data_IF_424525080241
#
_entry.id   IF_424525080241
#
_cell.length_a   1.000
_cell.length_b   1.000
_cell.length_c   1.000
_cell.angle_alpha   90.00
_cell.angle_beta   90.00
_cell.angle_gamma   90.00
#
_symmetry.space_group_name_H-M   'P 1'
#
loop_
_entity.id
_entity.type
_entity.pdbx_description
1 polymer ?
#
# COMPACT_ATOMS: atom_id res chain seq x y z
N UNK A 1 20.99 -8.06 1.69
CA UNK A 1 19.74 -7.63 1.31
C UNK A 1 19.07 -6.96 -0.03
N UNK A 2 17.73 -7.46 0.11
CA UNK A 2 17.05 -8.01 -1.45
C UNK A 2 16.94 -6.29 -1.26
N UNK A 3 16.86 -5.45 -2.82
CA UNK A 3 16.36 -4.19 -3.38
C UNK A 3 14.77 -3.99 -3.29
N UNK A 4 14.42 -4.51 -2.26
CA UNK A 4 12.66 -4.15 -2.70
C UNK A 4 11.83 -2.32 -2.26
N UNK A 5 10.69 -2.55 -2.33
CA UNK A 5 9.89 -1.12 -2.35
C UNK A 5 8.71 -1.53 -1.69
N UNK A 6 8.44 -1.11 0.04
CA UNK A 6 7.86 -2.11 0.88
C UNK A 6 6.98 -0.23 1.05
N UNK A 7 5.55 -0.61 1.95
CA UNK A 7 5.20 0.31 2.30
C UNK A 7 4.03 1.92 1.96
N UNK A 8 3.66 1.51 0.53
CA UNK A 8 3.42 1.53 -0.63
C UNK A 8 3.28 1.19 -1.49
N UNK A 9 1.94 1.39 -1.77
CA UNK A 9 1.03 0.42 -2.75
C UNK A 9 -0.16 1.23 -3.99
N UNK A 10 0.63 0.52 -5.06
CA UNK A 10 -0.21 1.13 -6.09
C UNK A 10 -1.30 -0.10 -6.96
N UNK A 11 -2.57 0.42 -7.13
CA UNK A 11 -3.45 -0.91 -7.41
C UNK A 11 -4.48 -1.83 -7.04
N UNK A 12 -3.75 -2.45 -5.70
CA UNK A 12 -4.98 -3.41 -5.07
C UNK A 12 -5.88 -2.41 -4.05
N UNK A 13 -7.35 -2.71 -4.26
CA UNK A 13 -8.30 -2.02 -3.75
C UNK A 13 -9.49 -3.41 -3.20
N UNK A 14 -9.41 -4.34 -3.36
CA UNK A 14 -10.26 -5.45 -3.24
C UNK A 14 -9.88 -6.32 -1.71
N UNK A 15 -10.36 -6.27 -0.74
CA UNK A 15 -10.09 -6.67 0.94
C UNK A 15 -10.26 -8.03 0.87
N UNK A 16 -11.58 -8.66 -0.04
CA UNK A 16 -11.56 -9.93 -0.27
C UNK A 16 -10.50 -10.66 -0.72
N UNK A 17 -9.70 -10.38 -1.61
CA UNK A 17 -8.59 -10.54 -2.30
C UNK A 17 -7.55 -10.40 -1.51
N UNK A 18 -7.44 -9.60 -0.66
CA UNK A 18 -6.02 -9.62 0.15
C UNK A 18 -6.42 -10.20 1.10
N UNK A 19 -7.76 -10.81 1.54
CA UNK A 19 -8.18 -11.98 2.56
C UNK A 19 -7.30 -13.28 2.04
N UNK A 20 -8.04 -13.26 0.86
CA UNK A 20 -7.38 -15.13 -0.31
C UNK A 20 -5.80 -14.76 -0.19
N UNK A 21 -5.08 -13.54 0.00
CA UNK A 21 -3.86 -13.61 -0.76
C UNK A 21 -2.88 -14.11 1.09
N UNK A 22 -3.45 -13.13 1.99
CA UNK A 22 -2.98 -13.83 3.36
C UNK A 22 -3.27 -15.07 3.89
N UNK A 23 -4.49 -15.88 3.26
CA UNK A 23 -5.03 -17.25 3.61
C UNK A 23 -3.73 -18.35 2.85
N UNK A 24 -3.19 -17.66 1.91
CA UNK A 24 -2.13 -19.07 1.45
C UNK A 24 -0.96 -18.91 2.10
N UNK A 25 -0.72 -18.38 3.73
CA UNK A 25 -0.03 -18.58 4.27
C UNK A 25 -0.30 -19.31 5.77
N UNK A 26 -1.17 -19.39 5.51
CA UNK A 26 -2.11 -20.38 6.63
C UNK A 26 -2.78 -21.97 5.87
N UNK A 27 -2.11 -22.89 6.17
CA UNK A 27 -2.09 -24.28 5.56
C UNK A 27 -3.88 -24.66 6.33
N UNK A 28 -4.27 -24.47 6.81
CA UNK A 28 -5.49 -24.40 7.52
C UNK A 28 -6.68 -24.33 7.46
N UNK A 29 -6.55 -22.54 6.52
CA UNK A 29 -7.94 -22.14 5.98
C UNK A 29 -8.34 -22.63 4.94
N UNK A 30 -9.63 -22.25 5.16
CA UNK A 30 -10.72 -22.72 4.01
C UNK A 30 -10.18 -22.54 2.47
N UNK A 31 -10.16 -21.22 2.36
CA UNK A 31 -9.57 -20.06 1.24
C UNK A 31 -8.04 -21.70 0.76
N UNK A 32 -6.99 -21.75 1.22
CA UNK A 32 -5.51 -22.37 1.17
C UNK A 32 -6.21 -23.60 0.93
N UNK A 33 -7.29 -24.28 1.14
CA UNK A 33 -7.52 -26.14 0.43
C UNK A 33 -8.55 -25.78 -0.41
N UNK A 34 -9.16 -24.38 -0.95
CA UNK A 34 -10.10 -24.56 -2.20
C UNK A 34 -8.94 -24.29 -3.11
N UNK A 35 -7.71 -23.16 -2.84
CA UNK A 35 -6.82 -23.15 -3.69
C UNK A 35 -5.70 -24.37 -3.70
N UNK A 36 -5.43 -25.32 -3.85
CA UNK A 36 -4.63 -26.29 -3.56
C UNK A 36 -5.87 -27.52 -3.85
N UNK A 37 -6.94 -27.53 -3.95
CA UNK A 37 -8.02 -28.39 -4.53
C UNK A 37 -8.66 -28.22 -5.89
N UNK A 38 -8.80 -27.14 -5.89
CA UNK A 38 -9.29 -26.57 -7.09
C UNK A 38 -8.66 -25.42 -8.15
N UNK A 39 -8.29 -24.10 -7.29
CA UNK A 39 -7.66 -23.13 -8.64
C UNK A 39 -6.38 -23.83 -9.22
N UNK A 40 -5.73 -24.49 -8.86
CA UNK A 40 -4.18 -25.43 -9.06
C UNK A 40 -4.36 -26.22 -9.97
N UNK A 41 -5.37 -26.72 -9.46
CA UNK A 41 -5.31 -27.78 -10.80
C UNK A 41 -6.70 -27.40 -12.32
N UNK A 42 -7.05 -26.19 -11.81
CA UNK A 42 -7.90 -25.63 -12.45
C UNK A 42 -6.85 -25.09 -13.49
N UNK A 43 -5.81 -24.17 -13.23
CA UNK A 43 -4.75 -23.79 -13.88
C UNK A 43 -3.90 -24.48 -14.66
N UNK A 44 -3.92 -25.43 -14.15
CA UNK A 44 -2.40 -27.09 -14.56
C UNK A 44 -3.53 -27.77 -16.15
N UNK A 45 -4.57 -27.65 -16.09
CA UNK A 45 -5.60 -28.02 -17.18
C UNK A 45 -5.85 -27.46 -18.13
N UNK A 46 -5.77 -26.10 -17.66
CA UNK A 46 -5.79 -24.79 -18.72
C UNK A 46 -4.80 -24.72 -19.47
N UNK A 47 -3.25 -25.36 -19.13
CA UNK A 47 -2.51 -25.33 -20.23
C UNK A 47 -1.39 -24.25 -19.32
N UNK A 48 -1.95 -23.02 -18.35
CA UNK A 48 -1.66 -22.20 -17.94
C UNK A 48 -0.26 -22.10 -16.66
N UNK A 49 0.04 -23.06 -16.42
CA UNK A 49 1.45 -22.70 -15.98
C UNK A 49 2.71 -22.48 -16.05
N UNK A 50 3.67 -21.69 -16.12
CA UNK A 50 4.76 -21.98 -16.67
C UNK A 50 6.07 -23.34 -16.25
N UNK A 51 6.01 -23.59 -15.10
CA UNK A 51 6.64 -24.38 -14.80
C UNK A 51 6.13 -25.72 -14.04
N UNK A 52 5.86 -26.59 -13.86
CA UNK A 52 4.93 -28.01 -13.25
C UNK A 52 5.90 -28.51 -12.14
N UNK A 53 7.43 -28.32 -12.19
CA UNK A 53 8.05 -28.91 -11.31
C UNK A 53 8.80 -28.23 -9.90
N UNK A 54 8.49 -26.88 -10.71
CA UNK A 54 8.67 -25.59 -9.96
C UNK A 54 7.37 -25.22 -8.69
N UNK A 55 5.94 -25.98 -9.70
CA UNK A 55 4.86 -25.63 -8.55
C UNK A 55 4.82 -26.59 -7.97
N UNK A 56 4.78 -27.92 -7.70
CA UNK A 56 5.35 -28.89 -6.70
C UNK A 56 5.90 -28.61 -5.83
N UNK A 57 7.37 -27.89 -5.83
CA UNK A 57 7.76 -27.02 -4.86
C UNK A 57 6.60 -25.91 -4.03
N UNK A 58 5.60 -24.98 -4.71
CA UNK A 58 5.33 -23.88 -4.35
C UNK A 58 4.21 -24.61 -3.83
N UNK A 59 3.39 -26.00 -3.92
CA UNK A 59 2.54 -26.35 -3.32
C UNK A 59 2.70 -26.63 -2.31
N UNK A 60 4.43 -27.61 -2.08
CA UNK A 60 4.62 -27.67 -0.86
C UNK A 60 5.35 -26.73 0.15
N UNK A 61 5.59 -25.69 -0.25
CA UNK A 61 5.66 -24.25 0.45
C UNK A 61 4.57 -23.88 1.10
N UNK A 62 3.04 -23.51 0.50
CA UNK A 62 1.66 -23.40 1.06
C UNK A 62 1.25 -24.36 1.78
N UNK A 63 1.48 -26.07 1.90
CA UNK A 63 1.21 -26.89 2.65
C UNK A 63 1.87 -26.65 4.19
N UNK A 64 3.03 -26.44 3.64
CA UNK A 64 4.18 -26.70 5.03
C UNK A 64 3.83 -25.36 6.48
N UNK A 65 2.84 -23.82 5.60
CA UNK A 65 2.82 -23.38 6.81
C UNK A 65 3.96 -22.29 7.32
N UNK A 66 4.95 -22.89 6.30
CA UNK A 66 6.53 -22.22 7.05
C UNK A 66 6.59 -20.69 5.98
N UNK A 67 7.68 -20.30 6.39
CA UNK A 67 8.33 -18.91 5.47
C UNK A 67 8.33 -19.47 3.80
N UNK A 68 7.52 -18.71 2.89
CA UNK A 68 7.92 -18.35 1.42
C UNK A 68 8.65 -17.62 0.92
N UNK A 69 10.02 -17.87 0.10
CA UNK A 69 10.50 -16.83 -0.44
C UNK A 69 9.63 -15.55 -1.48
N UNK A 70 9.89 -14.11 -1.08
CA UNK A 70 9.29 -13.61 -1.82
C UNK A 70 8.47 -13.48 -3.62
N UNK A 71 10.04 -13.93 -4.00
CA UNK A 71 10.31 -14.57 -5.40
C UNK A 71 8.81 -15.19 -6.11
N UNK A 72 8.92 -16.65 -5.17
CA UNK A 72 7.72 -17.64 -5.42
C UNK A 72 6.30 -16.68 -5.05
N UNK A 73 6.50 -16.07 -4.63
CA UNK A 73 5.04 -15.31 -3.84
C UNK A 73 4.37 -14.72 -5.05
N UNK A 74 5.15 -13.81 -5.33
CA UNK A 74 5.29 -12.67 -6.50
C UNK A 74 5.11 -13.38 -7.98
N UNK A 75 6.13 -14.28 -7.97
CA UNK A 75 6.37 -14.64 -9.70
C UNK A 75 7.03 -14.03 -10.93
N UNK A 76 6.97 -14.37 -12.16
CA UNK A 76 7.47 -13.50 -12.68
C UNK A 76 6.49 -13.70 -13.92
N UNK A 77 6.70 -12.03 -14.58
CA UNK A 77 5.84 -12.47 -16.43
C UNK A 77 7.20 -13.17 -17.22
N UNK A 78 5.50 -14.19 -17.60
CA UNK A 78 6.64 -15.17 -18.20
C UNK A 78 5.09 -15.49 -19.53
N UNK A 79 5.70 -15.94 -20.99
CA UNK A 79 5.07 -16.91 -21.84
C UNK A 79 5.76 -15.77 -22.76
N UNK A 80 5.08 -15.85 -24.20
CA UNK A 80 5.67 -15.26 -25.42
C UNK A 80 4.51 -14.79 -25.47
N UNK A 81 4.86 -13.71 -26.08
CA UNK A 81 4.03 -12.24 -26.88
C UNK A 81 3.43 -11.29 -25.48
N UNK A 82 2.10 -10.75 -25.82
CA UNK A 82 1.63 -9.89 -25.10
C UNK A 82 0.88 -9.98 -23.27
N UNK A 83 1.09 -9.61 -22.43
CA UNK A 83 0.46 -9.73 -21.05
C UNK A 83 -0.65 -10.12 -21.24
N UNK A 84 -1.57 -10.12 -22.15
CA UNK A 84 -2.59 -11.36 -22.29
C UNK A 84 -2.34 -12.72 -22.06
N UNK A 85 -1.32 -13.26 -22.91
CA UNK A 85 -0.88 -14.65 -22.73
C UNK A 85 -0.04 -15.12 -21.92
N UNK A 86 0.11 -14.13 -20.66
CA UNK A 86 1.32 -15.01 -20.00
C UNK A 86 0.84 -15.79 -18.95
N UNK A 87 1.82 -16.51 -18.77
CA UNK A 87 1.47 -17.77 -18.13
C UNK A 87 1.33 -17.83 -16.16
N UNK A 88 0.73 -18.20 -15.46
CA UNK A 88 0.89 -18.29 -14.08
C UNK A 88 2.55 -19.06 -13.33
N UNK A 89 3.24 -18.14 -12.45
CA UNK A 89 4.42 -18.08 -12.30
C UNK A 89 4.57 -17.96 -10.66
N UNK A 90 3.46 -17.48 -9.92
CA UNK A 90 3.79 -16.99 -8.71
C UNK A 90 2.46 -17.29 -7.92
N UNK A 91 2.77 -17.97 -6.55
CA UNK A 91 1.86 -18.78 -5.82
C UNK A 91 0.41 -17.23 -5.59
N UNK A 92 0.76 -16.35 -5.63
CA UNK A 92 -0.09 -15.28 -5.82
C UNK A 92 -0.94 -14.49 -6.36
N UNK A 93 -0.21 -15.35 -7.61
CA UNK A 93 -0.70 -14.95 -9.05
C UNK A 93 -2.05 -15.72 -9.01
N UNK A 94 -1.62 -16.96 -8.96
CA UNK A 94 -3.04 -17.75 -9.01
C UNK A 94 -4.08 -17.79 -8.15
N UNK A 95 -3.90 -17.27 -7.01
CA UNK A 95 -4.89 -16.66 -5.92
C UNK A 95 -6.06 -16.09 -6.79
N UNK A 96 -5.99 -14.80 -7.21
CA UNK A 96 -6.54 -13.56 -7.65
C UNK A 96 -6.90 -14.04 -9.03
N UNK A 97 -8.40 -13.90 -9.36
CA UNK A 97 -8.70 -13.98 -10.76
C UNK A 97 -9.07 -12.70 -11.45
N UNK A 98 -8.03 -12.77 -12.65
CA UNK A 98 -8.14 -10.97 -13.38
C UNK A 98 -9.24 -11.05 -13.81
N UNK A 99 -9.37 -9.50 -14.31
CA UNK A 99 -10.32 -8.81 -14.63
C UNK A 99 -11.10 -9.49 -16.16
N UNK A 100 -9.62 -9.85 -16.94
CA UNK A 100 -10.41 -10.45 -18.07
C UNK A 100 -10.77 -12.01 -18.23
N UNK A 101 -11.72 -11.90 -19.23
CA UNK A 101 -12.12 -13.63 -19.86
C UNK A 101 -11.45 -14.21 -20.66
N UNK A 102 -11.49 -15.54 -20.43
CA UNK A 102 -10.88 -16.46 -21.20
C UNK A 102 -12.08 -17.85 -21.79
N UNK A 103 -11.74 -17.84 -23.06
CA UNK A 103 -12.67 -19.15 -23.30
C UNK A 103 -12.04 -20.01 -23.88
N UNK A 104 -12.03 -21.28 -23.65
CA UNK A 104 -12.00 -22.67 -23.78
C UNK A 104 -12.63 -23.62 -24.69
N UNK A 105 -12.05 -24.84 -24.63
CA UNK A 105 -13.02 -25.99 -25.16
C UNK A 105 -13.22 -26.74 -24.17
N UNK A 106 -14.25 -27.51 -23.45
CA UNK A 106 -13.89 -28.21 -22.41
C UNK A 106 -15.29 -29.02 -22.84
N UNK A 107 -15.20 -30.65 -23.10
CA UNK A 107 -15.56 -31.71 -23.56
C UNK A 107 -16.78 -31.63 -24.67
N UNK A 108 -16.15 -30.32 -25.97
CA UNK A 108 -16.83 -30.17 -27.00
C UNK A 108 -17.44 -28.82 -26.58
N UNK A 109 -17.60 -28.40 -25.79
CA UNK A 109 -18.51 -27.12 -25.29
C UNK A 109 -17.65 -25.52 -25.25
N UNK A 110 -17.77 -24.67 -25.81
CA UNK A 110 -17.02 -23.54 -25.51
C UNK A 110 -17.41 -22.84 -24.02
N UNK A 111 -16.80 -22.71 -23.08
CA UNK A 111 -16.51 -22.17 -22.01
C UNK A 111 -16.07 -21.04 -21.91
N UNK A 112 -16.76 -19.58 -21.16
CA UNK A 112 -16.16 -18.56 -20.97
C UNK A 112 -15.94 -18.29 -19.32
N UNK A 113 -14.65 -17.88 -18.89
CA UNK A 113 -14.35 -17.92 -17.41
C UNK A 113 -13.62 -16.51 -17.41
N UNK A 114 -13.78 -15.86 -16.53
CA UNK A 114 -12.43 -15.17 -15.64
C UNK A 114 -11.49 -15.48 -15.55
N UNK A 115 -10.50 -15.09 -16.34
CA UNK A 115 -8.65 -15.86 -15.99
C UNK A 115 -8.62 -15.86 -14.67
N UNK A 116 -8.20 -17.68 -14.23
CA UNK A 116 -7.92 -17.84 -12.91
C UNK A 116 -6.73 -17.32 -12.44
N UNK A 117 -6.13 -16.61 -12.52
CA UNK A 117 -4.72 -15.92 -12.21
C UNK A 117 -4.70 -14.48 -12.76
N UNK A 118 -3.81 -14.06 -11.61
CA UNK A 118 -3.35 -12.49 -12.44
C UNK A 118 -2.00 -12.30 -12.59
N UNK A 119 -1.17 -11.16 -12.89
CA UNK A 119 0.00 -10.70 -13.41
C UNK A 119 0.95 -10.73 -12.52
N UNK A 120 2.08 -10.81 -12.32
CA UNK A 120 3.32 -11.01 -11.24
C UNK A 120 3.05 -9.36 -10.44
N UNK A 121 2.69 -8.21 -11.55
CA UNK A 121 2.66 -6.42 -10.63
C UNK A 121 1.13 -6.63 -9.61
N UNK A 122 -0.08 -6.74 -9.94
CA UNK A 122 -0.56 -7.30 -9.35
C UNK A 122 -0.73 -7.79 -7.92
N UNK A 123 -0.49 -9.24 -8.38
CA UNK A 123 0.37 -9.98 -7.39
C UNK A 123 1.26 -9.24 -6.18
N UNK A 124 2.69 -8.90 -6.68
CA UNK A 124 3.30 -8.15 -5.54
C UNK A 124 2.96 -6.71 -5.38
N UNK A 125 1.76 -6.17 -5.80
CA UNK A 125 0.71 -5.31 -5.23
C UNK A 125 0.16 -5.99 -4.09
N UNK A 126 -0.62 -6.85 -3.74
CA UNK A 126 -1.02 -7.72 -2.95
C UNK A 126 0.16 -7.69 -1.73
N UNK A 127 0.75 -8.79 -2.06
CA UNK A 127 2.29 -8.97 -1.01
C UNK A 127 2.57 -7.59 -0.22
N UNK A 128 2.68 -6.99 -1.11
CA UNK A 128 3.05 -5.45 -0.50
C UNK A 128 2.40 -4.87 0.76
N UNK A 129 0.68 -4.78 0.21
CA UNK A 129 -0.39 -4.27 1.17
C UNK A 129 -0.47 -5.41 2.07
N UNK A 130 -0.51 -6.65 2.63
CA UNK A 130 -0.16 -7.23 3.53
C UNK A 130 0.75 -7.11 4.19
N UNK A 131 2.01 -6.81 3.66
CA UNK A 131 3.48 -7.13 4.61
C UNK A 131 2.80 -5.25 5.51
N UNK A 132 3.10 -4.93 4.31
CA UNK A 132 3.14 -2.85 4.90
C UNK A 132 1.39 -2.71 6.10
N UNK A 133 0.81 -3.59 6.25
CA UNK A 133 -0.77 -3.61 7.46
C UNK A 133 -0.14 -4.37 8.54
N UNK A 134 0.98 -5.25 8.39
CA UNK A 134 1.55 -6.11 9.18
C UNK A 134 0.72 -7.34 9.14
N UNK A 135 -0.09 -7.97 8.46
CA UNK A 135 -0.49 -9.17 7.73
C UNK A 135 0.44 -10.26 7.54
N UNK A 136 1.33 -9.93 7.12
CA UNK A 136 2.59 -10.84 6.34
C UNK A 136 4.00 -9.95 6.64
N UNK A 137 4.60 -10.71 7.69
CA UNK A 137 5.92 -10.33 8.02
C UNK A 137 6.63 -10.72 6.62
N UNK A 138 7.66 -10.00 6.44
CA UNK A 138 8.89 -10.03 5.63
C UNK A 138 10.39 -9.75 5.94
N UNK A 139 11.46 -10.74 6.01
CA UNK A 139 12.70 -10.93 6.49
C UNK A 139 13.64 -10.79 5.29
N UNK A 140 13.97 -9.44 5.81
CA UNK A 140 14.92 -8.81 4.44
C UNK A 140 16.28 -9.65 4.67
N UNK A 141 17.02 -11.03 5.48
CA UNK A 141 17.92 -11.41 5.36
C UNK A 141 17.87 -12.24 4.42
N UNK A 142 16.33 -13.20 4.65
CA UNK A 142 16.46 -14.47 3.74
C UNK A 142 15.69 -13.96 2.58
N UNK A 143 15.14 -12.89 2.33
CA UNK A 143 13.84 -12.63 1.35
C UNK A 143 12.78 -13.29 1.37
N UNK A 144 12.26 -13.74 2.53
CA UNK A 144 11.18 -14.62 3.04
C UNK A 144 10.11 -13.65 3.45
N UNK A 145 8.86 -14.18 3.77
CA UNK A 145 7.38 -13.55 4.08
C UNK A 145 6.90 -14.92 4.41
N UNK A 146 6.45 -14.55 6.10
CA UNK A 146 5.61 -15.79 6.98
C UNK A 146 3.89 -14.83 7.71
N UNK A 147 3.14 -15.58 7.91
CA UNK A 147 1.58 -15.02 8.17
C UNK A 147 2.29 -14.44 9.75
N UNK A 148 1.73 -13.19 9.94
CA UNK A 148 1.97 -12.86 11.32
C UNK A 148 0.45 -13.48 12.58
N UNK A 149 0.68 -13.46 13.55
CA UNK A 149 -0.62 -13.27 14.19
C UNK A 149 -1.34 -12.55 14.33
N UNK A 150 -1.39 -11.20 13.47
CA UNK A 150 -2.31 -10.78 13.29
C UNK A 150 -3.81 -10.74 12.02
N UNK A 151 -2.11 -11.57 10.94
CA UNK A 151 -2.48 -11.85 9.89
C UNK A 151 -3.50 -13.25 10.05
N UNK A 152 -3.17 -13.81 10.80
CA UNK A 152 -3.80 -15.00 10.92
C UNK A 152 -5.26 -15.20 11.79
N UNK A 153 -4.96 -14.17 12.72
CA UNK A 153 -6.58 -13.51 13.11
C UNK A 153 -7.42 -13.04 12.38
N UNK A 154 -7.13 -12.60 10.80
CA UNK A 154 -7.52 -11.81 9.87
C UNK A 154 -8.03 -13.19 9.25
N UNK A 155 -7.14 -14.04 8.47
CA UNK A 155 -7.53 -15.24 8.54
C UNK A 155 -8.75 -15.80 8.65
N UNK A 156 -8.98 -16.25 9.81
CA UNK A 156 -9.77 -16.70 10.85
C UNK A 156 -11.46 -15.62 10.18
N UNK A 157 -11.21 -14.62 10.39
CA UNK A 157 -12.34 -13.90 9.98
C UNK A 157 -13.67 -14.05 8.73
N UNK A 158 -14.75 -14.02 8.89
CA UNK A 158 -15.42 -14.05 7.65
C UNK A 158 -15.69 -12.62 6.48
N UNK A 159 -14.89 -12.80 5.57
CA UNK A 159 -15.04 -11.89 4.76
C UNK A 159 -16.30 -10.61 4.92
N UNK A 160 -15.90 -9.19 5.62
CA UNK A 160 -17.12 -8.27 5.10
C UNK A 160 -17.74 -8.28 6.64
N UNK A 161 -17.66 -9.08 7.48
CA UNK A 161 -17.67 -9.29 9.07
C UNK A 161 -17.32 -7.76 9.57
N UNK A 162 -18.11 -8.05 10.76
CA UNK A 162 -18.00 -6.74 11.35
C UNK A 162 -16.48 -6.64 12.35
N UNK A 163 -15.87 -8.18 12.80
CA UNK A 163 -14.88 -8.94 13.01
C UNK A 163 -13.65 -8.31 12.20
N UNK A 164 -14.11 -8.93 10.98
CA UNK A 164 -12.90 -8.61 9.53
C UNK A 164 -12.46 -7.33 9.14
N UNK A 165 -13.46 -6.51 9.54
CA UNK A 165 -13.48 -4.73 9.54
C UNK A 165 -12.75 -4.41 10.57
N UNK A 166 -13.06 -5.02 12.06
CA UNK A 166 -12.50 -4.40 13.39
C UNK A 166 -11.06 -5.13 13.41
N UNK A 167 -10.03 -5.90 12.73
CA UNK A 167 -9.01 -6.52 12.38
C UNK A 167 -8.45 -5.56 11.08
N UNK A 168 -9.19 -5.21 10.02
CA UNK A 168 -8.47 -4.42 9.82
C UNK A 168 -8.51 -3.02 9.85
N UNK A 169 -8.79 -2.66 10.61
CA UNK A 169 -8.83 -1.35 11.14
C UNK A 169 -8.22 -1.11 12.13
N UNK A 170 -7.49 -2.91 13.32
CA UNK A 170 -6.21 -2.82 13.55
C UNK A 170 -5.04 -2.79 13.12
N UNK A 171 -5.00 -3.10 11.66
CA UNK A 171 -3.92 -3.12 10.52
C UNK A 171 -4.08 -1.57 10.36
N UNK A 172 -4.42 -1.10 9.98
CA UNK A 172 -4.77 0.39 8.90
C UNK A 172 -4.20 1.66 10.42
N UNK A 173 -4.62 1.11 11.31
CA UNK A 173 -4.18 1.78 12.39
C UNK A 173 -2.42 1.59 13.15
N UNK A 174 -2.00 0.81 12.61
CA UNK A 174 -0.03 0.40 12.67
C UNK A 174 0.07 0.94 11.09
N UNK A 175 -0.22 1.00 10.18
CA UNK A 175 0.21 1.55 8.82
C UNK A 175 0.10 3.29 8.67
N UNK A 176 0.95 4.33 8.88
CA UNK A 176 1.31 5.28 8.77
C UNK A 176 0.97 6.24 7.55
N UNK A 177 0.50 5.79 6.18
CA UNK A 177 0.11 6.48 5.55
C UNK A 177 -1.52 6.53 5.76
N UNK A 178 -2.46 5.80 6.07
CA UNK A 178 -4.18 5.67 6.68
C UNK A 178 -4.42 6.77 8.02
N UNK A 179 -3.37 6.82 8.95
CA UNK A 179 -2.92 7.34 9.97
C UNK A 179 -3.09 9.40 8.90
N UNK A 180 -1.71 9.52 8.07
CA UNK A 180 -1.36 10.20 7.49
C UNK A 180 -3.60 11.00 6.86
N UNK A 181 -3.55 9.89 5.91
CA UNK A 181 -4.90 10.40 5.42
C UNK A 181 -5.95 11.04 6.26
N UNK A 182 -6.25 9.92 7.51
CA UNK A 182 -7.14 10.41 8.96
C UNK A 182 -6.86 11.90 8.99
N UNK A 183 -5.45 12.34 9.31
CA UNK A 183 -5.46 13.25 9.65
C UNK A 183 -5.51 14.39 9.00
N UNK A 184 -5.05 14.45 7.82
CA UNK A 184 -5.64 15.70 6.63
C UNK A 184 -7.13 15.93 6.61
N UNK A 185 -7.88 14.75 6.62
CA UNK A 185 -9.23 14.92 6.53
C UNK A 185 -10.24 15.19 7.42
N UNK A 186 -9.49 14.73 8.91
CA UNK A 186 -9.59 15.56 10.33
C UNK A 186 -10.49 16.90 10.58
N UNK A 187 -9.79 17.85 9.61
CA UNK A 187 -9.43 19.21 9.60
C UNK A 187 -11.27 20.34 8.87
N UNK A 188 -11.55 18.64 8.79
CA UNK A 188 -13.28 19.17 7.89
C UNK A 188 -13.28 19.62 6.93
N UNK A 189 -12.02 19.44 5.62
CA UNK A 189 -12.23 19.42 4.42
C UNK A 189 -12.62 18.53 4.14
N UNK A 190 -13.45 18.60 2.63
CA UNK A 190 -13.68 17.32 1.92
C UNK A 190 -12.26 18.02 0.70
N UNK A 191 -11.97 17.05 0.64
CA UNK A 191 -10.59 16.68 -0.16
C UNK A 191 -10.18 15.81 -1.40
N UNK A 192 -10.54 16.11 -2.21
CA UNK A 192 -9.66 15.75 -3.35
C UNK A 192 -8.50 14.89 -3.50
N UNK A 193 -8.18 13.53 -4.17
CA UNK A 193 -6.72 12.79 -4.25
C UNK A 193 -5.74 13.80 -4.80
N UNK A 194 -5.90 15.15 -5.32
CA UNK A 194 -4.88 15.86 -5.39
C UNK A 194 -4.66 16.83 -4.38
N UNK A 195 -5.60 17.33 -3.19
CA UNK A 195 -5.18 17.90 -2.17
C UNK A 195 -4.52 17.41 -0.96
N UNK A 196 -4.79 15.76 -1.07
CA UNK A 196 -4.21 14.75 -0.32
C UNK A 196 -3.14 14.13 -1.04
N UNK A 197 -2.42 14.19 -2.05
CA UNK A 197 -1.12 13.56 -2.91
C UNK A 197 -0.94 14.84 -2.97
N UNK A 198 -0.52 15.84 -2.74
CA UNK A 198 0.44 17.12 -2.76
C UNK A 198 0.95 17.12 -1.14
N UNK A 199 0.61 16.24 -0.09
CA UNK A 199 0.66 16.46 1.10
C UNK A 199 1.00 14.94 1.61
N UNK A 200 1.31 13.83 0.82
CA UNK A 200 1.39 12.70 1.32
C UNK A 200 2.44 11.77 0.46
N UNK A 201 3.55 11.33 1.97
CA UNK A 201 4.87 11.00 1.32
C UNK A 201 5.82 12.11 1.44
N UNK A 202 7.42 11.53 0.78
CA UNK A 202 7.89 12.73 0.69
C UNK A 202 8.26 13.48 -0.52
N UNK A 203 7.05 14.17 -0.42
CA UNK A 203 6.57 14.78 -1.63
C UNK A 203 7.54 15.84 -2.68
N UNK A 204 8.84 15.77 -2.78
CA UNK A 204 9.77 16.70 -3.35
C UNK A 204 10.43 15.68 -4.23
N UNK A 205 10.25 13.91 -3.70
CA UNK A 205 11.17 12.71 -4.22
C UNK A 205 9.90 12.15 -5.43
N UNK A 206 11.28 11.48 -6.43
CA UNK A 206 10.69 10.73 -7.53
C UNK A 206 9.91 9.47 -6.43
N UNK A 207 8.98 9.13 -7.45
CA UNK A 207 8.03 8.64 -6.65
C UNK A 207 6.49 8.98 -5.37
N UNK A 208 6.72 10.30 -5.09
CA UNK A 208 5.75 11.27 -4.30
C UNK A 208 5.14 12.76 -4.95
N UNK A 209 5.27 12.07 -6.32
CA UNK A 209 4.24 13.07 -7.38
C UNK A 209 2.91 13.42 -6.96
N UNK A 210 2.32 14.76 -6.94
CA UNK A 210 1.19 14.69 -7.07
C UNK A 210 0.83 15.70 -8.47
N UNK A 211 -0.03 15.49 -9.06
CA UNK A 211 -0.54 16.40 -10.24
C UNK A 211 -0.97 17.61 -10.13
N UNK A 212 -0.62 18.53 -10.53
CA UNK A 212 -1.45 19.91 -10.56
C UNK A 212 -3.32 20.02 -10.95
N UNK A 213 -3.85 20.05 -10.19
CA UNK A 213 -5.29 19.89 -9.50
C UNK A 213 -6.13 21.34 -11.08
N UNK A 214 -5.32 22.08 -10.86
CA UNK A 214 -6.20 23.61 -11.74
C UNK A 214 -5.85 23.25 -13.09
N UNK A 215 -4.54 22.47 -13.81
CA UNK A 215 -4.18 21.92 -15.22
C UNK A 215 -5.14 20.72 -15.13
N UNK A 216 -5.51 19.90 -14.01
CA UNK A 216 -6.21 18.63 -14.79
C UNK A 216 -7.60 19.03 -14.39
N UNK A 217 -7.94 20.21 -14.04
CA UNK A 217 -9.33 20.53 -14.16
C UNK A 217 -10.20 21.29 -15.52
N UNK A 218 -8.59 22.43 -15.79
CA UNK A 218 -8.66 23.02 -17.28
C UNK A 218 -8.75 21.50 -18.35
N UNK A 219 -7.84 20.68 -18.06
CA UNK A 219 -7.80 19.46 -18.96
C UNK A 219 -9.15 18.77 -19.51
N UNK A 220 -9.74 18.74 -18.24
CA UNK A 220 -10.88 17.99 -18.19
C UNK A 220 -11.99 18.49 -18.90
N UNK A 221 -11.79 19.77 -18.54
CA UNK A 221 -13.43 20.96 -19.41
C UNK A 221 -12.75 20.95 -20.63
N UNK A 222 -11.51 21.43 -20.94
CA UNK A 222 -11.47 21.95 -22.61
C UNK A 222 -11.79 20.40 -23.49
N UNK A 223 -11.63 19.52 -22.39
CA UNK A 223 -11.71 18.02 -23.72
C UNK A 223 -12.69 17.41 -22.94
N UNK A 224 -13.84 17.05 -23.14
CA UNK A 224 -15.08 16.46 -22.32
C UNK A 224 -14.85 14.98 -23.01
N UNK A 225 -14.04 15.13 -24.15
CA UNK A 225 -14.46 13.25 -25.22
C UNK A 225 -13.29 13.17 -24.76
N UNK A 226 -12.47 13.73 -23.75
CA UNK A 226 -11.20 12.36 -23.42
C UNK A 226 -10.95 12.26 -22.25
N UNK A 227 -12.36 12.44 -21.11
CA UNK A 227 -12.41 12.55 -19.65
C UNK A 227 -12.10 11.33 -19.10
N UNK A 228 -12.41 10.03 -20.10
CA UNK A 228 -11.88 9.13 -18.91
C UNK A 228 -10.33 8.17 -19.20
N UNK A 229 -9.79 9.16 -20.39
CA UNK A 229 -8.35 8.86 -20.50
C UNK A 229 -7.57 9.89 -19.40
N UNK A 230 -8.31 11.29 -19.62
CA UNK A 230 -8.06 11.81 -18.59
C UNK A 230 -7.51 11.67 -17.22
N UNK A 231 -8.95 11.13 -16.48
CA UNK A 231 -8.98 10.66 -14.96
C UNK A 231 -8.52 9.43 -14.94
N UNK A 232 -8.08 8.43 -15.71
CA UNK A 232 -7.22 7.46 -15.55
C UNK A 232 -5.55 7.84 -15.84
N UNK A 233 -5.30 8.72 -16.69
CA UNK A 233 -3.91 8.81 -16.64
C UNK A 233 -3.19 9.89 -15.79
N UNK A 234 -3.93 11.51 -15.94
CA UNK A 234 -4.16 12.67 -15.52
C UNK A 234 -3.55 12.34 -13.57
N UNK A 235 -2.68 11.44 -13.12
CA UNK A 235 -2.42 11.06 -11.96
C UNK A 235 -0.93 11.15 -11.51
N UNK A 236 -0.48 11.68 -10.59
CA UNK A 236 1.09 11.28 -10.05
C UNK A 236 1.00 10.44 -8.94
N UNK A 237 2.04 9.44 -8.61
CA UNK A 237 2.25 8.59 -7.58
C UNK A 237 1.33 8.77 -6.47
N UNK A 238 1.93 9.83 -5.72
CA UNK A 238 0.78 10.19 -3.95
C UNK A 238 -0.83 10.28 -4.47
N UNK A 239 -1.62 11.05 -5.48
CA UNK A 239 -3.13 10.84 -6.29
C UNK A 239 -3.07 9.35 -6.03
N UNK A 240 -2.13 8.28 -6.42
CA UNK A 240 -2.80 7.11 -6.63
C UNK A 240 -2.95 7.04 -5.30
N UNK A 241 -2.07 6.98 -4.42
CA UNK A 241 -1.64 6.45 -3.20
C UNK A 241 -2.94 7.27 -2.30
N UNK A 242 -3.35 8.23 -2.25
CA UNK A 242 -4.15 9.18 -2.05
C UNK A 242 -5.40 8.36 -2.31
N UNK A 243 -5.78 7.75 -3.63
CA UNK A 243 -7.28 7.41 -3.62
C UNK A 243 -7.16 5.84 -3.11
N UNK A 244 -6.17 5.48 -3.54
CA UNK A 244 -6.24 4.10 -2.91
C UNK A 244 -6.26 3.80 -1.43
N UNK A 245 -6.14 4.52 -0.53
CA UNK A 245 -5.96 4.36 1.30
C UNK A 245 -7.50 4.96 1.08
N UNK A 246 -7.81 6.09 0.56
CA UNK A 246 -9.20 6.42 1.04
C UNK A 246 -10.26 5.40 0.44
N UNK A 247 -10.58 4.29 -0.67
CA UNK A 247 -10.95 3.27 -0.35
C UNK A 247 -11.23 2.55 0.09
N UNK A 248 -9.64 1.95 0.91
CA UNK A 248 -9.54 1.15 1.95
C UNK A 248 -10.41 2.08 3.20
N UNK A 249 -10.27 2.88 3.37
CA UNK A 249 -10.65 3.35 4.59
C UNK A 249 -12.22 3.71 4.36
N UNK A 250 -12.84 3.54 3.31
CA UNK A 250 -14.33 4.00 3.26
C UNK A 250 -14.66 2.81 3.37
N UNK A 251 -13.83 1.25 2.43
CA UNK A 251 -14.93 -0.07 3.05
C UNK A 251 -14.58 -0.21 4.21
N UNK A 252 -14.33 -0.25 5.00
CA UNK A 252 -14.10 -0.27 6.45
C UNK A 252 -15.59 1.05 7.40
N UNK A 253 -15.62 2.29 6.50
CA UNK A 253 -16.93 3.25 6.96
C UNK A 253 -16.22 4.18 7.96
N UNK A 254 -14.23 4.87 7.68
CA UNK A 254 -13.70 5.39 8.05
C UNK A 254 -13.82 6.78 7.72
N UNK A 255 -13.75 6.56 5.72
CA UNK A 255 -13.86 7.63 5.18
C UNK A 255 -15.02 7.55 4.25
N UNK A 256 -15.62 8.63 3.92
CA UNK A 256 -16.70 8.84 3.26
C UNK A 256 -16.17 9.50 1.72
N UNK A 257 -16.44 9.20 0.56
CA UNK A 257 -16.50 9.42 -0.84
C UNK A 257 -18.10 10.10 -1.09
N UNK A 258 -17.84 11.54 -1.71
CA UNK A 258 -18.99 12.47 -2.54
C UNK A 258 -18.23 12.98 -3.63
N UNK A 259 -19.06 13.40 -4.41
CA UNK A 259 -19.07 14.10 -5.50
C UNK A 259 -18.63 15.64 -4.92
N UNK A 260 -17.26 16.40 -5.21
CA UNK A 260 -17.14 17.56 -4.99
C UNK A 260 -16.78 18.68 -6.15
N UNK A 261 -17.72 20.01 -6.34
CA UNK A 261 -17.64 20.36 -7.36
C UNK A 261 -15.86 21.57 -6.65
N UNK A 262 -15.55 21.79 -7.74
CA UNK A 262 -13.89 22.64 -8.39
C UNK A 262 -14.06 23.77 -8.78
N UNK A 263 -13.67 24.54 -8.70
CA UNK A 263 -13.85 26.13 -9.27
C UNK A 263 -12.26 26.25 -9.55
N UNK A 264 -11.66 26.55 -10.90
CA UNK A 264 -10.29 26.33 -10.69
C UNK A 264 -10.00 27.78 -11.94
N UNK A 265 -9.25 28.93 -11.64
CA UNK A 265 -9.31 30.04 -12.63
C UNK A 265 -7.98 30.26 -12.94
N UNK A 266 -7.56 29.98 -14.35
CA UNK A 266 -6.25 30.23 -15.04
C UNK A 266 -6.12 31.43 -15.84
N UNK A 267 -5.50 31.99 -15.82
CA UNK A 267 -5.79 33.52 -16.38
C UNK A 267 -7.15 34.12 -15.79
N UNK A 268 -7.76 34.70 -17.25
CA UNK A 268 -8.86 35.35 -16.98
C UNK A 268 -10.23 34.21 -17.04
N UNK A 269 -9.81 33.12 -17.41
CA UNK A 269 -10.78 32.05 -17.67
C UNK A 269 -11.38 31.16 -16.31
N UNK A 270 -12.56 30.83 -15.79
CA UNK A 270 -12.85 29.93 -14.97
C UNK A 270 -12.95 28.75 -15.52
N UNK A 271 -12.43 27.63 -14.47
CA UNK A 271 -13.60 26.14 -15.02
C UNK A 271 -13.58 25.61 -14.18
N UNK A 272 -14.61 24.74 -14.41
CA UNK A 272 -15.42 24.12 -13.30
C UNK A 272 -15.71 22.41 -13.22
N UNK A 273 -15.04 21.64 -12.37
CA UNK A 273 -15.94 20.10 -12.54
C UNK A 273 -16.21 19.61 -11.23
N UNK A 274 -16.78 18.63 -11.48
CA UNK A 274 -16.93 17.82 -10.35
C UNK A 274 -16.14 16.61 -10.49
N UNK A 275 -15.17 16.38 -9.20
CA UNK A 275 -14.07 14.93 -8.43
C UNK A 275 -14.76 14.73 -7.79
N UNK A 276 -14.46 13.50 -7.40
CA UNK A 276 -14.24 12.39 -6.38
C UNK A 276 -13.62 13.22 -5.13
N UNK A 277 -14.31 13.98 -4.05
CA UNK A 277 -13.50 13.90 -3.08
C UNK A 277 -14.09 12.95 -1.71
N UNK A 278 -13.04 13.44 -0.47
CA UNK A 278 -13.23 12.41 0.47
C UNK A 278 -13.48 13.26 2.23
N UNK A 279 -14.24 12.76 2.73
CA UNK A 279 -14.23 13.41 4.75
C UNK A 279 -13.91 12.54 5.15
N UNK A 280 -13.81 12.51 6.25
CA UNK A 280 -13.66 11.47 7.45
C UNK A 280 -15.17 11.32 8.23
N UNK A 281 -15.20 10.16 8.97
CA UNK A 281 -16.83 9.96 9.12
C UNK A 281 -16.57 10.32 10.61
N UNK A 282 -17.36 10.16 11.56
CA UNK A 282 -17.59 9.59 12.81
C UNK A 282 -16.52 8.77 13.72
N UNK A 283 -16.91 7.72 12.76
CA UNK A 283 -15.88 6.51 13.41
C UNK A 283 -14.51 6.76 12.81
N UNK A 284 -14.09 7.35 11.50
CA UNK A 284 -13.01 7.96 11.65
C UNK A 284 -12.00 8.82 12.12
N UNK A 285 -13.14 9.24 12.77
CA UNK A 285 -12.31 10.75 13.97
C UNK A 285 -12.35 9.58 15.22
N UNK A 286 -13.08 8.62 15.64
CA UNK A 286 -12.66 7.87 16.99
C UNK A 286 -11.49 7.33 16.50
N UNK A 287 -11.35 6.81 15.80
CA UNK A 287 -9.98 5.99 15.57
C UNK A 287 -8.86 6.35 15.32
N UNK A 288 -9.01 8.23 14.38
CA UNK A 288 -7.66 8.52 14.76
C UNK A 288 -7.20 8.83 16.14
N UNK A 289 -8.08 9.34 16.88
CA UNK A 289 -8.14 9.73 18.22
C UNK A 289 -7.16 8.70 19.13
N UNK A 290 -7.49 7.28 18.56
CA UNK A 290 -7.11 5.70 19.29
C UNK A 290 -5.27 5.94 18.36
N UNK A 291 -5.30 6.27 17.02
CA UNK A 291 -3.89 6.18 16.22
C UNK A 291 -3.03 7.61 17.15
N UNK A 292 -3.38 9.09 17.33
CA UNK A 292 -2.64 9.87 18.01
C UNK A 292 -2.77 9.98 19.47
N UNK A 293 -3.20 8.88 19.71
CA UNK A 293 -2.61 9.25 21.24
C UNK A 293 -3.96 9.66 22.63
N UNK A 294 -4.83 10.17 21.55
CA UNK A 294 -6.17 11.16 22.47
C UNK A 294 -7.04 10.31 22.47
N UNK A 295 -7.09 9.10 23.39
CA UNK A 295 -7.89 8.41 23.62
C UNK A 295 -7.34 7.86 24.77
N UNK A 296 -8.28 7.09 25.68
CA UNK A 296 -7.62 6.07 26.88
C UNK A 296 -6.96 4.65 25.98
N UNK A 297 -7.12 4.52 24.76
CA UNK A 297 -6.64 3.18 24.36
C UNK A 297 -5.27 3.61 24.04
N UNK A 298 -4.76 2.54 24.44
CA UNK A 298 -2.92 2.71 24.17
C UNK A 298 -2.82 2.40 22.62
N UNK A 299 -1.83 3.44 22.40
CA UNK A 299 -1.18 3.55 20.88
C UNK A 299 -0.78 2.06 20.39
N UNK A 300 -1.32 1.44 19.08
CA UNK A 300 -0.38 1.04 18.34
C UNK A 300 0.61 1.44 17.62
N UNK A 301 1.88 0.40 18.14
CA UNK A 301 2.70 0.50 17.01
C UNK A 301 2.94 0.87 15.69
N UNK A 302 3.64 1.52 15.27
CA UNK A 302 3.52 1.81 13.70
C UNK A 302 4.68 0.88 12.38
N UNK A 303 4.28 -0.03 12.15
CA UNK A 303 4.94 -0.52 11.13
C UNK A 303 5.37 0.42 9.84
N UNK A 304 7.09 0.54 9.90
CA UNK A 304 8.02 1.29 8.81
C UNK A 304 9.38 0.89 8.90
N UNK A 305 8.85 0.29 7.56
CA UNK A 305 9.97 -0.59 6.95
C UNK A 305 11.34 0.25 6.11
N UNK A 306 12.71 -0.18 6.67
CA UNK A 306 13.21 0.68 5.89
C UNK A 306 13.28 0.80 4.14
N UNK A 307 12.71 -0.15 3.38
CA UNK A 307 12.11 0.35 2.13
C UNK A 307 10.98 1.33 2.17
N UNK A 308 10.53 1.51 2.71
CA UNK A 308 8.91 2.54 2.92
C UNK A 308 9.62 3.71 2.39
N UNK A 309 10.84 4.32 3.01
CA UNK A 309 11.21 5.64 3.73
C UNK A 309 11.85 6.33 2.51
N UNK A 310 12.16 6.04 1.21
CA UNK A 310 12.10 6.15 -0.20
C UNK A 310 11.89 5.06 -1.22
N UNK A 311 11.11 5.70 -2.26
CA UNK A 311 11.10 4.64 -3.90
C UNK A 311 11.63 4.02 -4.86
N UNK A 312 10.81 5.38 -5.22
CA UNK A 312 11.97 5.55 -6.96
C UNK A 312 13.30 6.66 -7.08
N UNK A 313 13.66 6.85 -6.06
CA UNK A 313 14.42 8.24 -6.21
C UNK A 313 15.60 7.26 -6.35
N UNK A 314 17.01 7.76 -7.28
CA UNK A 314 18.12 7.42 -7.76
C UNK A 314 19.55 6.74 -6.28
N UNK A 315 19.08 7.83 -5.49
CA UNK A 315 19.67 7.48 -4.21
C UNK A 315 19.16 7.02 -3.46
N UNK A 316 17.64 6.11 -3.68
CA UNK A 316 17.10 5.80 -2.55
C UNK A 316 17.63 5.02 -1.00
N UNK A 317 18.95 4.31 -1.61
CA UNK A 317 19.34 3.48 -0.17
C UNK A 317 20.82 4.62 0.52
N UNK A 318 20.56 6.18 -0.11
CA UNK A 318 21.10 6.81 0.95
C UNK A 318 20.25 7.29 1.70
N UNK A 319 18.72 7.84 0.74
CA UNK A 319 17.93 8.54 1.60
C UNK A 319 17.48 7.75 2.79
N UNK A 320 17.28 6.20 2.82
CA UNK A 320 16.52 5.48 3.28
C UNK A 320 17.42 5.01 4.78
N UNK A 321 19.06 4.93 4.14
CA UNK A 321 19.63 5.05 5.42
C UNK A 321 19.82 6.27 5.98
N UNK A 322 19.88 7.81 5.91
CA UNK A 322 19.60 8.66 6.25
C UNK A 322 18.66 8.93 7.47
N UNK A 323 17.60 8.57 6.69
CA UNK A 323 16.25 8.30 7.16
C UNK A 323 16.37 7.82 8.66
N UNK A 324 16.54 6.20 8.60
CA UNK A 324 16.37 5.24 9.55
C UNK A 324 17.12 5.91 10.33
N UNK A 325 18.58 6.13 10.34
CA UNK A 325 18.88 7.26 11.59
C UNK A 325 18.81 7.73 11.80
N UNK A 326 18.29 8.74 11.15
CA UNK A 326 17.36 9.73 12.28
C UNK A 326 16.11 9.28 13.03
N UNK A 327 15.18 8.64 12.72
CA UNK A 327 14.50 7.80 13.34
C UNK A 327 14.45 6.92 14.74
N UNK A 328 15.74 6.24 14.06
CA UNK A 328 15.99 5.86 15.56
C UNK A 328 16.74 6.43 16.59
N UNK A 329 17.44 7.77 16.37
CA UNK A 329 17.87 8.71 16.88
C UNK A 329 17.26 9.11 18.13
N UNK A 330 15.57 9.40 17.20
CA UNK A 330 14.49 9.92 17.71
C UNK A 330 13.67 9.06 18.77
N UNK A 331 14.02 7.58 19.21
CA UNK A 331 13.23 6.89 19.68
C UNK A 331 13.19 6.84 21.29
N UNK A 332 11.93 7.16 21.31
CA UNK A 332 11.52 7.65 22.58
C UNK A 332 12.71 9.28 23.36
N UNK A 333 12.79 9.76 22.42
CA UNK A 333 13.85 11.45 23.26
C UNK A 333 13.62 12.23 22.08
N UNK A 334 13.62 13.32 22.83
CA UNK A 334 13.82 15.16 21.78
C UNK A 334 15.35 15.20 21.70
N UNK A 335 14.67 15.78 20.40
CA UNK A 335 16.52 15.93 19.74
C UNK A 335 16.11 17.51 19.05
N UNK A 336 17.37 18.19 19.69
CA UNK A 336 17.16 19.71 18.37
C UNK A 336 17.78 19.08 17.38
N UNK A 337 17.80 19.74 16.29
CA UNK A 337 18.18 19.82 15.11
C UNK A 337 19.63 20.02 15.13
N UNK A 338 20.42 20.14 16.13
CA UNK A 338 22.06 20.40 16.05
C UNK A 338 22.30 19.21 16.07
N UNK A 339 21.28 18.35 17.35
CA UNK A 339 21.79 17.25 17.81
C UNK A 339 21.33 15.74 17.16
N UNK A 340 20.66 16.25 15.93
CA UNK A 340 20.17 15.10 14.48
C UNK A 340 21.72 15.39 13.81
N UNK A 341 21.77 16.35 13.35
CA UNK A 341 22.80 16.60 12.46
C UNK A 341 24.42 16.47 13.26
N UNK A 342 24.71 16.52 14.32
CA UNK A 342 25.50 16.03 15.19
C UNK A 342 25.93 14.29 15.08
N UNK A 343 24.50 13.79 15.28
CA UNK A 343 23.93 12.18 15.02
C UNK A 343 25.09 11.94 13.90
N UNK A 344 24.00 12.58 12.63
CA UNK A 344 24.18 12.42 11.50
C UNK A 344 25.78 12.17 10.66
N UNK A 345 26.65 13.10 11.28
CA UNK A 345 28.03 13.38 11.34
C UNK A 345 28.93 12.40 11.70
N UNK A 346 28.50 12.05 13.11
CA UNK A 346 29.33 10.73 13.74
C UNK A 346 28.76 9.45 12.77
N UNK A 347 27.64 9.45 12.01
CA UNK A 347 27.33 7.77 11.13
C UNK A 347 27.59 8.10 9.73
N UNK A 348 28.77 9.42 9.66
CA UNK A 348 29.12 9.33 8.01
C UNK A 348 28.64 10.41 6.92
N UNK A 349 27.61 10.92 7.37
CA UNK A 349 26.78 12.06 6.88
C UNK A 349 26.29 13.56 6.99
N UNK A 350 26.64 14.54 5.59
CA UNK A 350 27.15 15.52 5.76
C UNK A 350 25.80 16.79 5.27
N UNK A 351 24.40 16.52 6.03
CA UNK A 351 23.79 16.69 5.59
C UNK A 351 23.92 18.39 5.84
N UNK A 352 22.82 19.05 5.50
CA UNK A 352 22.27 20.07 5.97
C UNK A 352 21.64 20.51 6.70
N UNK A 353 21.08 22.10 7.67
CA UNK A 353 19.78 21.86 8.63
C UNK A 353 18.71 21.71 7.75
N UNK A 354 18.44 22.28 6.59
CA UNK A 354 17.49 22.65 5.53
C UNK A 354 17.01 20.84 5.28
N UNK A 355 17.58 20.06 4.52
CA UNK A 355 17.58 18.57 4.72
C UNK A 355 17.01 18.09 5.49
N UNK A 356 17.33 17.70 7.32
CA UNK A 356 17.09 17.33 7.90
C UNK A 356 15.53 17.84 8.24
N UNK A 357 15.48 19.35 8.04
CA UNK A 357 13.80 19.65 7.96
C UNK A 357 12.86 19.31 7.05
N UNK A 358 13.62 18.80 5.95
CA UNK A 358 12.67 18.23 4.73
C UNK A 358 12.55 16.47 5.12
N UNK A 359 13.04 15.72 5.44
CA UNK A 359 13.00 14.74 6.10
C UNK A 359 12.37 14.57 7.20
N UNK A 360 12.03 15.23 8.25
CA UNK A 360 11.27 15.41 9.22
C UNK A 360 9.96 15.67 8.97
N UNK A 361 9.53 16.90 7.86
CA UNK A 361 8.23 16.91 7.16
C UNK A 361 8.08 15.54 6.69
N UNK A 362 8.74 14.62 5.51
CA UNK A 362 8.47 13.94 4.92
C UNK A 362 7.79 12.87 6.36
N UNK A 363 8.14 12.59 7.23
CA UNK A 363 8.09 11.37 8.29
C UNK A 363 6.69 12.03 8.83
N UNK A 364 6.52 13.22 9.15
CA UNK A 364 5.08 13.92 9.26
C UNK A 364 3.99 13.81 7.77
N UNK A 365 4.66 13.54 6.71
CA UNK A 365 3.50 13.59 5.35
C UNK A 365 3.68 11.82 5.15
N UNK A 366 4.62 11.08 5.95
CA UNK A 366 3.93 9.30 5.65
C UNK A 366 3.20 9.12 7.44
N UNK A 367 3.16 9.86 8.15
CA UNK A 367 2.22 9.87 9.12
C UNK A 367 2.88 9.55 10.28
N UNK A 368 3.91 9.58 10.48
CA UNK A 368 4.35 9.50 11.71
C UNK A 368 3.86 10.75 12.40
N UNK A 369 3.69 10.54 14.26
CA UNK A 369 3.10 11.85 14.88
C UNK A 369 4.70 12.40 15.59
N UNK A 370 5.13 13.13 14.65
CA UNK A 370 6.53 14.10 15.29
C UNK A 370 5.45 15.21 15.68
N UNK A 371 5.99 15.98 16.39
CA UNK A 371 5.75 17.35 17.08
C UNK A 371 6.99 18.18 17.09
N UNK A 372 7.40 19.00 16.81
CA UNK A 372 8.41 20.41 16.86
C UNK A 372 7.96 21.82 17.65
N UNK A 373 8.75 21.55 18.78
CA UNK A 373 8.48 22.68 19.72
C UNK A 373 9.66 23.57 20.06
N UNK A 374 9.94 24.99 19.46
CA UNK A 374 11.14 25.34 20.04
C UNK A 374 12.24 24.79 19.21
N UNK A 375 12.16 24.67 17.97
CA UNK A 375 13.77 23.82 17.07
C UNK A 375 13.80 22.12 17.59
N UNK A 376 12.68 21.86 18.88
CA UNK A 376 13.57 20.32 19.34
C UNK A 376 12.14 19.35 18.66
N UNK A 377 12.52 18.13 18.16
CA UNK A 377 11.70 17.75 17.31
C UNK A 377 11.63 16.17 18.52
N UNK A 378 10.72 15.39 18.30
CA UNK A 378 9.93 14.49 19.11
C UNK A 378 9.29 13.53 18.32
N UNK A 379 9.62 12.23 18.62
CA UNK A 379 9.00 11.28 17.95
C UNK A 379 7.78 10.53 18.93
N UNK A 380 6.74 10.76 18.65
CA UNK A 380 5.72 9.75 19.85
C UNK A 380 5.49 8.48 19.47
N UNK A 381 5.36 8.27 17.98
CA UNK A 381 5.06 6.83 17.82
C UNK A 381 6.09 6.05 18.32
N UNK A 382 5.93 4.63 18.34
CA UNK A 382 6.51 3.65 18.47
C UNK A 382 6.83 2.81 17.61
N UNK A 383 7.21 2.93 16.83
CA UNK A 383 7.85 2.16 15.49
C UNK A 383 8.62 0.48 16.10
N UNK A 384 7.87 -0.38 14.72
CA UNK A 384 8.21 -1.54 14.62
C UNK A 384 9.10 -2.11 12.99
N UNK A 385 9.83 -3.34 12.84
CA UNK A 385 10.03 -3.27 11.62
C UNK A 385 10.91 -2.57 10.91
N UNK A 386 11.71 -1.77 11.54
CA UNK A 386 12.66 -0.66 11.12
C UNK A 386 14.05 -1.22 11.77
N UNK A 387 14.68 -2.02 11.01
CA UNK A 387 16.01 -2.62 11.74
C UNK A 387 17.22 -2.15 10.62
#
# INVERSE_FOLDING_TARGET
MADRTLGWIQNPSDTLMLHRVVSLFDPHSDFTQIYLTQRVPLITALGKLHDRGVWETYISAVRSGGPIPYASLKGKGCGSGSRANALCSGILQAAIDAQKKITFVADGAETTIKKPYTDDWTADGFLRWAISIGFVAYDSTSDECSITELGRRFVATVPGSDDFKAVLGEAYLMYPPDCRIMSLLSRGEHLTKFEIGKRLGFTTEAGFTSYPQNIFVQSLTDNPENRSKIMSNYEGSSDKYARMICSWLAEIGWVQSAPKEIVEHIGRKEYTCTLTGYSLTAAGIKNLKKATGKSSVRRLHKIVYFEMLSTKASDRSYLRMRRAVILDYLKGHTRSYDAILNHLSEHGFTDEIGVVKDDIAGFVNIGLNITENAGNVTLADKLICLE
#
